data_IF_471305438145
#
_entry.id   IF_471305438145
#
_cell.length_a   1.000
_cell.length_b   1.000
_cell.length_c   1.000
_cell.angle_alpha   90.00
_cell.angle_beta   90.00
_cell.angle_gamma   90.00
#
_symmetry.space_group_name_H-M   'P 1'
#
loop_
_entity.id
_entity.type
_entity.pdbx_description
1 polymer ?
#
# COMPACT_ATOMS: atom_id res chain seq x y z
N UNK A 1 16.07 35.95 10.01
CA UNK A 1 15.71 34.73 9.60
C UNK A 1 16.02 33.16 10.25
N UNK A 2 15.97 33.86 11.59
CA UNK A 2 15.85 32.13 12.74
C UNK A 2 14.29 32.30 13.51
N UNK A 3 13.63 33.60 13.77
CA UNK A 3 12.65 32.87 14.04
C UNK A 3 11.38 32.23 13.82
N UNK A 4 11.16 31.97 12.38
CA UNK A 4 10.15 31.34 11.55
C UNK A 4 10.50 29.66 12.02
N UNK A 5 11.80 29.06 11.73
CA UNK A 5 11.89 27.64 12.02
C UNK A 5 11.39 27.60 12.95
N UNK A 6 11.44 27.96 14.16
CA UNK A 6 10.75 27.63 15.45
C UNK A 6 9.53 27.63 15.87
N UNK A 7 9.06 28.47 15.16
CA UNK A 7 7.30 28.77 15.29
C UNK A 7 6.54 27.46 14.38
N UNK A 8 7.25 26.83 13.43
CA UNK A 8 6.79 25.61 12.70
C UNK A 8 7.22 24.84 13.52
N UNK A 9 8.23 24.03 13.83
CA UNK A 9 8.62 23.26 15.00
C UNK A 9 7.71 23.02 15.62
N UNK A 10 7.17 23.53 17.09
CA UNK A 10 6.16 24.00 18.17
C UNK A 10 4.91 22.91 17.44
N UNK A 11 4.08 23.81 15.83
CA UNK A 11 3.05 23.58 15.52
C UNK A 11 2.75 22.06 15.21
N UNK A 12 3.75 21.27 14.07
CA UNK A 12 3.69 20.43 13.75
C UNK A 12 4.10 18.93 14.78
N UNK A 13 4.66 19.41 15.66
CA UNK A 13 5.69 19.02 16.90
C UNK A 13 3.68 18.41 17.70
N UNK A 14 2.90 19.47 17.56
CA UNK A 14 1.69 19.42 18.58
C UNK A 14 0.38 18.85 18.16
N UNK A 15 0.56 18.61 16.96
CA UNK A 15 0.32 17.91 16.38
C UNK A 15 0.26 16.25 16.00
N UNK A 16 1.41 15.86 16.51
CA UNK A 16 1.91 14.82 16.11
C UNK A 16 1.91 14.17 18.20
N UNK A 17 1.58 14.79 19.13
CA UNK A 17 2.20 14.82 20.46
C UNK A 17 1.49 13.75 20.29
N UNK A 18 2.59 12.74 22.13
CA UNK A 18 1.79 11.92 22.03
C UNK A 18 0.15 11.61 23.25
N UNK A 19 0.28 13.03 23.35
CA UNK A 19 -1.06 13.26 24.21
C UNK A 19 -2.35 13.79 22.70
N UNK A 20 -2.17 13.75 22.11
CA UNK A 20 -3.57 14.30 21.44
C UNK A 20 -4.43 13.25 21.00
N UNK A 21 -5.61 13.44 22.02
CA UNK A 21 -6.52 12.28 21.84
C UNK A 21 -7.66 12.02 20.42
N UNK A 22 -7.09 10.60 20.08
CA UNK A 22 -7.58 10.85 18.66
C UNK A 22 -9.26 10.75 17.97
N UNK A 23 -9.77 11.34 17.50
CA UNK A 23 -11.39 11.38 17.16
C UNK A 23 -11.54 9.59 17.45
N UNK A 24 -13.15 9.75 16.85
CA UNK A 24 -13.58 8.12 17.18
C UNK A 24 -13.06 7.77 15.94
N UNK A 25 -13.59 8.24 14.57
CA UNK A 25 -13.04 7.84 13.49
C UNK A 25 -11.64 7.23 13.45
N UNK A 26 -10.64 7.93 13.90
CA UNK A 26 -9.21 8.24 13.78
C UNK A 26 -9.04 6.74 14.72
N UNK A 27 -9.39 6.57 15.86
CA UNK A 27 -9.56 5.36 16.55
C UNK A 27 -9.99 3.76 15.88
N UNK A 28 -11.10 4.13 15.84
CA UNK A 28 -11.70 2.97 15.13
C UNK A 28 -10.59 2.67 13.78
N UNK A 29 -10.33 3.45 13.47
CA UNK A 29 -9.12 3.54 12.06
C UNK A 29 -7.81 2.76 12.57
N UNK A 30 -7.06 2.83 13.63
CA UNK A 30 -6.14 2.63 14.39
C UNK A 30 -6.73 1.05 14.60
N UNK A 31 -7.97 0.94 15.51
CA UNK A 31 -8.82 -0.92 15.48
C UNK A 31 -8.19 -1.53 14.60
N UNK A 32 -8.94 -0.98 13.58
CA UNK A 32 -9.21 -1.52 12.10
C UNK A 32 -7.38 -2.13 11.55
N UNK A 33 -6.60 -1.38 12.09
CA UNK A 33 -5.07 -1.90 11.12
C UNK A 33 -4.90 -2.51 12.11
N UNK A 34 -4.42 -2.97 13.51
CA UNK A 34 -4.46 -3.64 14.87
C UNK A 34 -4.92 -4.88 14.34
N UNK A 35 -5.94 -4.93 14.15
CA UNK A 35 -7.07 -6.02 13.97
C UNK A 35 -6.71 -6.83 12.41
N UNK A 36 -6.03 -6.09 11.43
CA UNK A 36 -5.53 -6.80 10.20
C UNK A 36 -4.74 -7.20 10.03
N UNK A 37 -3.13 -6.25 11.23
CA UNK A 37 -2.10 -7.31 11.73
C UNK A 37 -1.96 -8.65 12.26
N UNK A 38 -2.84 -8.54 13.16
CA UNK A 38 -2.89 -9.76 14.02
C UNK A 38 -3.62 -10.57 13.00
N UNK A 39 -4.53 -10.26 11.89
CA UNK A 39 -5.06 -11.86 11.44
C UNK A 39 -4.31 -11.96 10.10
N UNK A 40 -3.46 -11.34 9.77
CA UNK A 40 -2.40 -11.33 8.45
C UNK A 40 -1.41 -11.50 8.91
N UNK A 41 -0.52 -12.46 9.98
CA UNK A 41 -0.12 -12.94 10.24
C UNK A 41 0.95 -14.37 10.03
N UNK A 42 0.33 -15.01 9.45
CA UNK A 42 0.28 -16.54 8.60
C UNK A 42 0.38 -16.16 7.32
N UNK A 43 -0.36 -14.81 6.63
CA UNK A 43 -0.15 -14.51 4.88
C UNK A 43 0.96 -14.03 4.52
N UNK A 44 1.19 -14.57 3.48
CA UNK A 44 2.40 -14.40 2.49
C UNK A 44 2.83 -12.57 2.28
N UNK A 45 1.50 -11.93 2.31
CA UNK A 45 1.62 -10.29 2.10
C UNK A 45 0.73 -10.04 2.58
N UNK A 46 0.45 -8.60 3.35
CA UNK A 46 -1.05 -7.70 3.44
C UNK A 46 -1.32 -6.75 2.78
N UNK A 47 -1.57 -5.84 2.36
CA UNK A 47 -1.58 -4.27 2.29
C UNK A 47 -2.89 -3.90 2.38
N UNK A 48 -2.31 -2.99 3.13
CA UNK A 48 -3.55 -1.97 4.05
C UNK A 48 -3.21 -0.89 3.78
N UNK A 49 -4.32 -0.36 3.17
CA UNK A 49 -4.45 1.48 2.56
C UNK A 49 -5.21 2.33 3.43
N UNK A 50 -4.77 3.33 3.85
CA UNK A 50 -5.18 4.28 5.05
C UNK A 50 -5.74 5.60 3.42
N UNK A 51 -6.76 5.27 3.40
CA UNK A 51 -7.34 6.78 2.92
C UNK A 51 -8.13 8.06 3.78
N UNK A 52 -7.75 9.06 3.07
CA UNK A 52 -7.91 10.87 4.20
C UNK A 52 -7.64 11.59 3.14
N UNK A 53 -8.57 12.78 3.01
CA UNK A 53 -8.58 14.03 2.40
C UNK A 53 -7.02 14.72 2.89
N UNK A 54 -6.32 15.27 2.10
CA UNK A 54 -5.19 16.45 2.81
C UNK A 54 -5.88 17.09 3.93
N UNK A 55 -4.85 17.11 4.78
CA UNK A 55 -5.27 17.65 6.11
C UNK A 55 -5.90 17.44 7.31
N UNK A 56 -6.74 15.80 7.06
CA UNK A 56 -7.13 15.35 8.22
C UNK A 56 -6.74 14.65 9.35
N UNK A 57 -5.19 15.00 9.09
CA UNK A 57 -4.62 14.24 10.71
C UNK A 57 -3.94 12.63 10.44
N UNK A 58 -3.80 12.50 8.99
CA UNK A 58 -3.88 10.98 8.44
C UNK A 58 -2.15 10.91 9.25
N UNK A 59 -1.08 10.99 9.39
CA UNK A 59 0.00 11.25 9.85
C UNK A 59 -0.23 11.51 11.36
N UNK A 60 -1.19 11.60 12.44
CA UNK A 60 -1.41 12.02 13.50
C UNK A 60 -2.06 9.90 13.54
N UNK A 61 -2.44 9.76 13.22
CA UNK A 61 -3.22 8.53 13.04
C UNK A 61 -2.31 7.16 12.85
N UNK A 62 -1.59 7.72 11.83
CA UNK A 62 -0.14 6.95 11.59
C UNK A 62 0.77 6.94 12.33
N UNK A 63 1.09 7.93 13.27
CA UNK A 63 1.73 7.93 14.39
C UNK A 63 1.63 7.05 15.53
N UNK A 64 -0.08 7.21 15.88
CA UNK A 64 -0.07 6.63 16.57
C UNK A 64 -0.27 4.94 16.47
N UNK A 65 -0.67 4.25 15.79
CA UNK A 65 -0.86 2.95 14.87
C UNK A 65 0.47 2.82 15.17
N UNK A 66 1.31 3.33 14.48
CA UNK A 66 2.79 2.89 15.10
C UNK A 66 3.36 2.66 16.19
N UNK A 67 3.16 4.09 17.13
CA UNK A 67 3.44 3.73 18.89
C UNK A 67 2.72 2.56 19.47
N UNK A 68 1.68 2.04 18.90
CA UNK A 68 0.89 1.04 18.94
C UNK A 68 1.34 -0.49 19.07
N UNK A 69 1.88 -0.33 17.74
CA UNK A 69 2.62 -1.75 17.24
C UNK A 69 4.17 -1.49 17.52
N UNK A 70 4.77 -0.83 18.05
CA UNK A 70 5.96 -0.67 18.85
C UNK A 70 5.80 -1.14 20.37
N UNK A 71 4.56 -0.29 21.06
CA UNK A 71 4.45 -0.98 22.08
C UNK A 71 4.26 -2.23 22.06
N UNK A 72 3.37 -3.13 21.31
CA UNK A 72 2.88 -4.34 21.28
C UNK A 72 4.04 -5.53 21.45
N UNK A 73 5.28 -5.25 19.90
CA UNK A 73 6.28 -5.67 19.41
C UNK A 73 7.13 -5.70 20.67
N UNK A 74 7.21 -4.47 21.32
CA UNK A 74 8.32 -4.67 22.22
C UNK A 74 7.76 -4.74 23.78
N UNK A 75 6.31 -4.38 24.21
CA UNK A 75 6.03 -5.34 25.18
C UNK A 75 6.25 -6.68 25.68
N UNK A 76 7.11 -7.04 26.86
CA UNK A 76 6.85 -8.40 27.55
C UNK A 76 6.04 -9.47 27.24
N UNK A 77 4.80 -8.61 27.13
CA UNK A 77 3.45 -9.64 27.18
C UNK A 77 3.62 -11.08 26.50
N UNK A 78 3.03 -12.16 27.74
CA UNK A 78 3.32 -13.66 26.58
C UNK A 78 1.95 -13.72 25.83
N UNK A 79 2.02 -14.01 24.98
CA UNK A 79 1.27 -14.40 24.17
C UNK A 79 0.80 -13.49 23.04
N UNK A 80 1.20 -12.23 22.76
CA UNK A 80 0.93 -10.98 22.09
C UNK A 80 1.24 -11.50 20.75
N UNK A 81 0.58 -11.53 19.51
CA UNK A 81 0.84 -11.84 18.33
C UNK A 81 1.97 -11.55 18.04
N UNK A 82 1.63 -9.93 17.81
CA UNK A 82 2.72 -8.65 17.32
C UNK A 82 4.14 -8.93 18.51
N UNK A 83 4.19 -9.47 19.14
CA UNK A 83 5.73 -9.38 20.55
C UNK A 83 6.48 -9.92 18.94
N UNK A 84 7.63 -9.02 19.32
CA UNK A 84 9.14 -9.47 18.58
C UNK A 84 9.03 -9.07 16.72
N UNK A 85 7.82 -8.64 16.28
CA UNK A 85 7.57 -8.23 15.06
C UNK A 85 8.84 -7.35 14.91
N UNK A 86 9.55 -6.55 13.83
CA UNK A 86 9.58 -5.87 13.57
C UNK A 86 9.34 -4.84 12.47
N UNK A 87 8.82 -4.02 12.95
CA UNK A 87 8.11 -2.49 12.47
C UNK A 87 9.02 -1.51 11.94
N UNK A 88 8.46 -0.91 10.79
CA UNK A 88 9.15 0.22 10.32
C UNK A 88 8.38 0.98 9.30
N UNK A 89 8.69 2.80 10.07
CA UNK A 89 8.02 3.66 9.72
C UNK A 89 8.76 4.14 8.27
N UNK A 90 8.46 4.08 7.09
CA UNK A 90 9.02 4.96 6.01
C UNK A 90 8.49 6.41 5.94
N UNK A 91 9.44 7.50 5.76
CA UNK A 91 8.68 8.74 5.60
C UNK A 91 9.39 9.66 4.22
N UNK A 92 9.17 9.88 3.55
CA UNK A 92 9.24 10.13 2.34
C UNK A 92 10.08 11.59 3.00
N UNK A 93 9.43 12.82 3.05
CA UNK A 93 9.86 14.22 3.28
C UNK A 93 11.22 14.54 4.73
N UNK A 94 12.42 14.53 4.55
CA UNK A 94 13.46 14.74 5.32
C UNK A 94 12.75 15.72 6.69
N UNK A 95 12.12 16.32 6.12
CA UNK A 95 11.74 17.70 7.51
C UNK A 95 10.70 16.69 8.53
N UNK A 96 9.55 15.78 8.09
CA UNK A 96 9.16 14.99 8.34
C UNK A 96 9.69 13.75 9.21
N UNK A 97 10.63 13.32 8.65
CA UNK A 97 11.44 12.26 8.99
C UNK A 97 12.22 12.65 10.48
N UNK A 98 12.90 13.61 10.55
CA UNK A 98 13.43 14.57 11.74
C UNK A 98 12.32 14.99 12.86
N UNK A 99 11.41 15.33 12.46
CA UNK A 99 9.52 15.37 13.59
C UNK A 99 9.73 13.59 14.02
N UNK A 100 9.44 12.98 13.44
CA UNK A 100 9.02 11.42 14.11
C UNK A 100 10.23 11.39 14.81
N UNK A 101 11.75 11.51 14.31
CA UNK A 101 12.56 11.01 15.25
C UNK A 101 12.92 11.43 16.68
N UNK A 102 12.60 12.75 16.18
CA UNK A 102 12.53 14.13 17.64
C UNK A 102 11.64 13.26 18.38
N UNK A 103 9.95 12.81 18.08
CA UNK A 103 9.06 12.33 19.02
C UNK A 103 9.39 11.05 19.56
N UNK A 104 10.12 10.39 18.52
CA UNK A 104 10.20 9.02 18.84
C UNK A 104 11.49 8.88 19.96
N UNK A 105 12.57 10.40 20.49
CA UNK A 105 13.04 10.23 21.48
C UNK A 105 12.89 10.47 23.03
N UNK A 106 10.81 10.88 22.37
CA UNK A 106 10.64 11.01 23.88
C UNK A 106 9.49 9.85 24.53
N UNK A 107 9.08 9.00 23.59
CA UNK A 107 8.66 7.87 23.85
C UNK A 107 9.13 6.44 23.81
N UNK A 108 9.00 5.81 25.00
CA UNK A 108 9.39 4.20 25.48
C UNK A 108 9.57 3.28 24.71
N UNK A 109 8.23 3.21 23.53
CA UNK A 109 8.46 2.03 23.04
C UNK A 109 9.10 2.65 21.55
N UNK A 110 9.40 3.93 21.15
CA UNK A 110 10.05 3.94 19.56
C UNK A 110 11.47 4.53 20.27
N UNK A 111 12.24 4.17 18.58
CA UNK A 111 13.71 4.55 18.13
C UNK A 111 13.73 5.21 17.14
N UNK A 112 14.99 6.29 16.73
CA UNK A 112 15.45 6.71 15.82
C UNK A 112 15.43 5.87 14.71
N UNK A 113 15.72 4.22 15.13
CA UNK A 113 16.26 3.74 14.12
C UNK A 113 14.76 2.68 12.93
N UNK A 114 13.54 3.35 13.92
CA UNK A 114 12.30 2.56 13.46
C UNK A 114 12.23 3.07 12.44
N UNK A 115 12.26 4.35 11.80
CA UNK A 115 11.94 5.36 10.84
C UNK A 115 13.37 5.32 9.74
N UNK A 116 12.73 5.67 8.66
CA UNK A 116 13.62 5.94 7.46
C UNK A 116 12.91 6.45 6.22
N UNK A 117 13.84 6.20 5.40
CA UNK A 117 13.31 6.77 3.80
C UNK A 117 13.08 5.81 3.17
N UNK A 118 12.40 5.55 1.60
CA UNK A 118 12.32 4.60 0.63
C UNK A 118 13.40 4.28 0.41
N UNK A 119 14.35 5.28 -0.25
CA UNK A 119 15.42 4.33 -1.14
C UNK A 119 16.11 4.14 -0.22
N UNK A 120 16.74 4.83 1.08
CA UNK A 120 17.67 4.11 1.82
C UNK A 120 17.26 2.60 2.78
N UNK A 121 15.91 2.32 2.87
CA UNK A 121 15.32 1.19 3.47
C UNK A 121 15.09 0.17 2.08
N UNK A 122 15.03 0.42 1.16
CA UNK A 122 15.40 -0.74 -0.05
C UNK A 122 17.24 -1.01 -0.46
N UNK A 123 17.39 0.05 -0.38
CA UNK A 123 19.11 -0.44 -0.67
C UNK A 123 19.56 -0.81 0.86
N UNK A 124 19.23 -0.74 1.98
CA UNK A 124 20.00 -1.55 3.21
C UNK A 124 19.22 -3.05 2.96
N UNK A 125 17.53 -3.55 2.81
CA UNK A 125 17.18 -4.59 2.74
C UNK A 125 17.69 -5.12 2.13
N UNK A 126 17.85 -5.38 0.65
CA UNK A 126 18.52 -5.52 -0.68
C UNK A 126 20.21 -6.15 0.04
N UNK A 127 21.22 -5.05 0.98
CA UNK A 127 22.03 -5.61 1.05
C UNK A 127 22.25 -6.38 2.51
N UNK A 128 21.15 -6.13 3.16
CA UNK A 128 21.55 -7.27 4.31
C UNK A 128 20.31 -8.10 4.53
N UNK A 129 19.68 -8.42 3.75
CA UNK A 129 18.62 -9.46 3.37
C UNK A 129 17.30 -9.58 4.72
N UNK A 130 17.96 -8.59 4.97
CA UNK A 130 16.83 -8.41 6.43
C UNK A 130 14.88 -7.76 6.03
N UNK A 131 14.33 -8.70 6.14
CA UNK A 131 12.75 -8.48 6.00
C UNK A 131 12.33 -7.35 7.38
N UNK A 132 11.49 -6.82 7.11
CA UNK A 132 10.28 -6.09 7.98
C UNK A 132 9.54 -7.24 8.12
N UNK A 133 8.49 -6.84 9.47
CA UNK A 133 7.51 -8.14 9.24
C UNK A 133 5.87 -6.93 8.87
N UNK A 134 6.10 -5.32 9.63
CA UNK A 134 5.16 -4.30 9.30
C UNK A 134 6.15 -3.22 8.60
N UNK A 135 5.31 -2.69 7.66
CA UNK A 135 6.22 -1.17 7.62
C UNK A 135 4.80 -0.46 6.73
N UNK A 136 4.91 0.57 7.28
CA UNK A 136 3.87 1.74 7.34
C UNK A 136 4.42 3.00 6.51
N UNK A 137 4.18 3.41 5.43
CA UNK A 137 4.37 4.29 4.70
C UNK A 137 4.03 5.55 4.76
N UNK A 138 4.19 6.18 5.17
CA UNK A 138 3.76 8.11 5.25
C UNK A 138 4.01 8.62 3.53
N UNK A 139 2.48 8.98 2.92
CA UNK A 139 2.43 10.02 1.72
C UNK A 139 2.80 8.82 0.73
N UNK A 140 2.18 7.79 0.68
CA UNK A 140 2.32 6.47 0.00
C UNK A 140 2.44 7.05 -1.56
N UNK A 141 1.82 8.02 -2.02
CA UNK A 141 1.40 8.96 -3.22
C UNK A 141 2.53 9.30 -3.79
N UNK A 142 4.17 9.46 -3.47
CA UNK A 142 5.00 9.79 -3.77
C UNK A 142 6.14 8.86 -3.80
N UNK A 143 5.81 7.26 -3.10
CA UNK A 143 6.66 6.35 -3.74
C UNK A 143 6.80 6.27 -5.50
N UNK A 144 8.11 6.06 -5.68
CA UNK A 144 8.90 5.79 -7.24
C UNK A 144 8.09 5.29 -7.41
N UNK A 145 7.75 5.09 -8.83
CA UNK A 145 7.53 4.03 -10.03
C UNK A 145 8.26 3.62 -10.66
N UNK A 146 9.28 4.69 -10.99
CA UNK A 146 10.68 4.31 -12.14
C UNK A 146 11.81 4.23 -10.87
N UNK A 147 13.00 3.73 -11.57
CA UNK A 147 14.39 4.37 -10.81
C UNK A 147 15.04 5.68 -11.52
N UNK A 148 15.41 6.49 -10.16
CA UNK A 148 15.75 7.79 -9.89
C UNK A 148 17.25 7.55 -9.65
N UNK A 149 18.29 7.88 -10.43
CA UNK A 149 19.64 8.09 -10.09
C UNK A 149 19.90 9.27 -8.57
N UNK A 150 19.25 10.11 -8.98
CA UNK A 150 18.99 11.55 -7.78
C UNK A 150 18.73 11.36 -6.61
N UNK A 151 17.73 10.15 -6.39
CA UNK A 151 17.44 9.93 -5.17
C UNK A 151 18.09 8.44 -5.06
N UNK A 152 19.25 8.02 -5.54
CA UNK A 152 19.94 7.15 -5.45
C UNK A 152 19.25 5.84 -5.01
N UNK A 153 17.96 5.33 -5.73
CA UNK A 153 17.50 4.48 -6.42
C UNK A 153 17.48 3.64 -7.88
N UNK A 154 17.87 2.84 -7.58
CA UNK A 154 18.50 1.65 -8.82
C UNK A 154 17.77 0.66 -9.26
N UNK A 155 16.01 0.15 -8.65
CA UNK A 155 15.46 -0.75 -8.45
C UNK A 155 14.51 0.36 -9.36
N UNK A 156 13.28 -0.73 -9.55
CA UNK A 156 12.41 0.04 -11.14
C UNK A 156 10.70 0.81 -9.54
N UNK A 157 10.44 -0.05 -9.36
CA UNK A 157 9.57 0.50 -8.08
C UNK A 157 9.62 0.35 -6.68
N UNK A 158 9.43 1.56 -5.81
CA UNK A 158 9.17 1.23 -4.38
C UNK A 158 8.23 0.46 -4.09
N UNK A 159 7.02 0.57 -4.28
CA UNK A 159 5.77 -0.14 -3.37
C UNK A 159 6.50 -1.38 -3.61
N UNK A 160 6.63 -1.65 -4.94
CA UNK A 160 6.98 -3.57 -5.48
C UNK A 160 8.30 -3.68 -4.80
N UNK A 161 9.15 -2.52 -4.27
CA UNK A 161 10.54 -3.21 -3.29
C UNK A 161 10.16 -3.30 -2.05
N UNK A 162 9.41 -2.84 -1.88
CA UNK A 162 8.78 -2.91 -0.28
C UNK A 162 8.28 -3.77 0.11
N UNK A 163 7.29 -4.14 -1.02
CA UNK A 163 6.49 -5.57 -1.12
C UNK A 163 7.64 -6.86 -1.60
N UNK A 164 8.54 -6.29 -2.12
CA UNK A 164 9.36 -7.27 -2.32
C UNK A 164 10.29 -8.31 -1.45
N UNK A 165 10.65 -7.65 -0.40
CA UNK A 165 11.28 -8.27 0.84
C UNK A 165 9.77 -9.43 1.93
N UNK A 166 8.94 -9.36 1.03
CA UNK A 166 8.00 -10.09 1.58
C UNK A 166 7.90 -11.65 0.81
N UNK A 167 7.95 -11.43 0.02
CA UNK A 167 7.70 -12.98 -0.81
C UNK A 167 9.22 -12.99 -1.86
N UNK A 168 10.22 -12.81 -2.19
CA UNK A 168 11.04 -12.61 -3.42
C UNK A 168 12.05 -13.63 -2.97
N UNK A 169 12.67 -14.86 -3.67
CA UNK A 169 13.75 -15.85 -2.83
C UNK A 169 14.79 -14.66 -2.94
N UNK A 170 15.92 -14.31 -2.34
CA UNK A 170 16.75 -13.45 -1.97
C UNK A 170 17.73 -13.57 -3.03
N UNK A 171 18.02 -14.54 -4.40
CA UNK A 171 18.47 -14.59 -5.05
C UNK A 171 18.10 -14.07 -6.58
N UNK A 172 16.82 -13.81 -6.96
CA UNK A 172 16.11 -13.64 -7.53
C UNK A 172 16.26 -11.75 -8.07
N UNK A 173 17.18 -11.42 -9.34
CA UNK A 173 17.45 -10.14 -9.32
C UNK A 173 15.70 -9.21 -10.37
N UNK A 174 15.25 -10.05 -10.94
CA UNK A 174 14.11 -9.87 -11.85
C UNK A 174 12.80 -9.94 -11.12
N UNK A 175 12.08 -8.77 -11.48
CA UNK A 175 10.57 -8.48 -11.23
C UNK A 175 9.99 -9.54 -11.77
N UNK A 176 8.96 -9.99 -10.78
CA UNK A 176 8.11 -11.37 -11.17
C UNK A 176 7.56 -11.10 -12.58
N UNK A 177 7.28 -10.13 -13.61
CA UNK A 177 7.05 -10.10 -14.63
C UNK A 177 7.78 -10.56 -15.72
N UNK A 178 9.09 -10.07 -15.17
CA UNK A 178 10.39 -10.37 -16.28
C UNK A 178 10.98 -11.85 -16.08
N UNK A 179 10.25 -12.73 -14.97
CA UNK A 179 10.94 -14.21 -14.75
C UNK A 179 10.63 -15.20 -15.73
N UNK A 180 12.01 -16.00 -16.05
CA UNK A 180 11.27 -17.23 -17.15
C UNK A 180 10.51 -17.94 -16.79
N UNK A 181 10.11 -18.30 -14.89
CA UNK A 181 9.97 -19.10 -13.96
C UNK A 181 8.12 -18.58 -13.60
N UNK A 182 8.10 -17.19 -14.48
CA UNK A 182 6.49 -17.11 -14.18
C UNK A 182 5.94 -17.11 -15.63
N UNK A 183 5.79 -17.78 -16.51
CA UNK A 183 5.17 -17.77 -17.84
C UNK A 183 3.94 -18.62 -17.51
N UNK A 184 3.48 -19.38 -16.85
CA UNK A 184 2.71 -20.09 -16.94
C UNK A 184 1.62 -19.94 -15.66
N UNK A 185 2.03 -18.60 -14.57
CA UNK A 185 0.90 -18.44 -13.67
C UNK A 185 0.29 -16.92 -13.89
N UNK A 186 -0.58 -16.70 -13.38
CA UNK A 186 -1.28 -15.33 -13.57
C UNK A 186 -1.28 -14.62 -12.54
N UNK A 187 -0.75 -13.20 -12.89
CA UNK A 187 -0.65 -11.94 -11.96
C UNK A 187 -1.65 -10.99 -11.43
N UNK A 188 -1.57 -10.73 -10.30
CA UNK A 188 -3.08 -9.61 -10.49
C UNK A 188 -2.66 -7.71 -10.86
N UNK A 189 -3.68 -7.23 -10.44
CA UNK A 189 -3.59 -5.85 -11.03
C UNK A 189 -1.83 -5.06 -9.75
N UNK A 190 -1.65 -5.94 -8.55
CA UNK A 190 -0.70 -5.11 -7.60
C UNK A 190 0.07 -5.82 -8.43
N UNK A 191 0.75 -6.87 -8.92
CA UNK A 191 2.11 -7.58 -9.40
C UNK A 191 2.26 -6.73 -10.66
N UNK A 192 1.45 -6.48 -11.32
CA UNK A 192 1.89 -5.60 -12.73
C UNK A 192 1.45 -4.25 -12.51
N UNK A 193 1.22 -3.69 -11.81
CA UNK A 193 1.74 -1.90 -11.49
C UNK A 193 2.55 -1.66 -12.26
N UNK A 194 2.78 -0.58 -13.20
CA UNK A 194 4.24 -0.47 -13.16
C UNK A 194 4.72 -1.22 -14.24
N UNK A 195 4.59 -2.01 -14.83
CA UNK A 195 5.08 -2.47 -16.15
C UNK A 195 4.81 -2.54 -17.13
N UNK A 196 5.13 -2.06 -18.11
CA UNK A 196 4.96 -2.07 -19.37
C UNK A 196 5.12 -3.72 -20.01
N UNK A 197 4.28 -4.36 -20.55
CA UNK A 197 4.38 -5.81 -21.15
C UNK A 197 4.21 -5.44 -23.10
N UNK A 198 5.25 -6.57 -23.20
CA UNK A 198 5.13 -6.52 -24.68
C UNK A 198 4.13 -6.95 -25.52
N UNK A 199 3.11 -8.13 -24.81
CA UNK A 199 1.95 -8.18 -24.87
C UNK A 199 1.40 -8.90 -23.24
N UNK A 200 -0.13 -8.35 -23.07
CA UNK A 200 -0.56 -8.64 -21.99
C UNK A 200 -1.84 -9.97 -22.18
N UNK A 201 -2.44 -10.45 -20.90
CA UNK A 201 -3.22 -11.54 -21.10
C UNK A 201 -4.25 -10.68 -19.93
N UNK A 202 -5.66 -10.26 -20.23
CA UNK A 202 -6.54 -10.13 -19.21
C UNK A 202 -7.66 -10.59 -19.49
N UNK A 203 -7.79 -11.44 -17.77
CA UNK A 203 -8.70 -11.92 -17.76
C UNK A 203 -10.21 -11.13 -16.46
N UNK A 204 -11.14 -10.89 -17.27
CA UNK A 204 -12.32 -10.08 -16.91
C UNK A 204 -12.91 -11.12 -16.24
N UNK A 205 -12.83 -10.72 -14.78
CA UNK A 205 -13.81 -11.86 -14.24
C UNK A 205 -15.49 -11.41 -13.45
N UNK A 206 -15.84 -12.23 -13.02
CA UNK A 206 -17.05 -12.06 -12.78
C UNK A 206 -18.07 -10.63 -12.57
N UNK A 207 -17.13 -9.78 -12.09
CA UNK A 207 -17.51 -8.95 -11.25
C UNK A 207 -17.77 -7.83 -12.55
N UNK A 208 -17.54 -8.10 -13.60
CA UNK A 208 -17.72 -6.92 -14.86
C UNK A 208 -18.99 -8.08 -15.75
N UNK A 209 -19.58 -7.26 -16.94
CA UNK A 209 -20.39 -7.90 -17.48
C UNK A 209 -21.03 -6.89 -18.61
N UNK A 210 -21.59 -7.02 -19.63
CA UNK A 210 -22.17 -6.31 -20.50
C UNK A 210 -23.55 -5.90 -20.37
N UNK A 211 -23.97 -4.64 -20.42
CA UNK A 211 -24.93 -3.69 -20.30
C UNK A 211 -25.55 -3.37 -21.89
N UNK A 212 -25.93 -4.66 -22.26
CA UNK A 212 -26.58 -4.32 -23.51
C UNK A 212 -27.78 -3.39 -24.03
N UNK A 213 -28.31 -2.87 -23.00
CA UNK A 213 -29.47 -1.43 -22.99
C UNK A 213 -28.57 -0.40 -23.24
N UNK A 214 -27.17 -0.35 -23.00
CA UNK A 214 -26.53 1.38 -22.78
C UNK A 214 -25.44 1.23 -23.83
N UNK A 215 -24.88 -0.27 -24.05
CA UNK A 215 -24.19 -0.48 -24.97
C UNK A 215 -22.44 -0.20 -23.93
N UNK A 216 -22.52 -0.57 -23.11
CA UNK A 216 -21.16 -0.35 -21.81
C UNK A 216 -21.14 -1.59 -20.76
N UNK A 217 -19.63 -1.40 -20.57
CA UNK A 217 -19.47 -2.47 -19.32
C UNK A 217 -20.29 -1.97 -18.03
N UNK A 218 -20.66 -2.77 -17.46
CA UNK A 218 -21.43 -2.60 -16.00
C UNK A 218 -20.82 -3.69 -15.15
N UNK A 219 -20.20 -2.97 -13.85
CA UNK A 219 -19.94 -3.20 -12.82
C UNK A 219 -20.71 -3.95 -11.69
N UNK A 220 -20.39 -5.38 -11.28
CA UNK A 220 -21.15 -6.07 -10.23
C UNK A 220 -20.43 -6.13 -9.06
N UNK A 221 -20.54 -5.48 -8.43
CA UNK A 221 -19.07 -5.05 -6.97
C UNK A 221 -19.62 -6.27 -6.06
N UNK A 222 -20.59 -6.66 -5.82
CA UNK A 222 -21.17 -8.17 -5.31
C UNK A 222 -20.27 -9.08 -5.58
N UNK A 223 -19.69 -9.05 -6.63
CA UNK A 223 -18.97 -9.98 -7.26
C UNK A 223 -17.87 -9.71 -7.58
N UNK A 224 -16.95 -9.28 -6.93
CA UNK A 224 -15.61 -8.28 -7.03
C UNK A 224 -15.04 -9.45 -5.40
N UNK A 225 -14.18 -10.54 -5.85
CA UNK A 225 -13.67 -11.65 -4.92
C UNK A 225 -12.34 -10.60 -4.07
N UNK A 226 -11.60 -9.73 -4.23
CA UNK A 226 -10.99 -8.49 -3.46
C UNK A 226 -11.68 -7.94 -2.60
N UNK A 227 -12.10 -8.56 -1.44
CA UNK A 227 -12.79 -8.36 0.20
C UNK A 227 -11.92 -7.18 0.64
N UNK A 228 -10.56 -7.00 0.31
CA UNK A 228 -9.38 -5.84 0.67
C UNK A 228 -9.97 -4.60 0.03
N UNK A 229 -10.15 -4.56 -1.31
CA UNK A 229 -10.38 -2.86 -1.94
C UNK A 229 -11.58 -2.22 -1.01
N UNK A 230 -11.88 -2.78 -0.28
CA UNK A 230 -13.68 -2.49 0.28
C UNK A 230 -13.68 -2.08 1.45
N UNK A 231 -13.07 -2.70 2.50
CA UNK A 231 -12.67 -2.27 3.86
C UNK A 231 -12.36 -1.20 4.47
N UNK A 232 -13.61 -0.53 4.91
CA UNK A 232 -13.64 0.73 5.38
C UNK A 232 -14.64 2.28 4.80
N UNK A 233 -15.90 1.56 3.83
CA UNK A 233 -16.21 2.20 3.48
C UNK A 233 -17.88 2.60 4.24
N UNK A 234 -17.73 2.12 5.36
CA UNK A 234 -19.09 2.57 5.77
C UNK A 234 -19.15 3.99 6.67
N UNK A 235 -19.79 4.33 5.77
CA UNK A 235 -20.10 6.10 6.08
C UNK A 235 -19.78 6.98 4.33
N UNK A 236 -19.33 6.30 3.94
CA UNK A 236 -19.66 7.01 2.71
C UNK A 236 -21.14 7.11 1.74
N UNK A 237 -21.54 8.51 1.40
CA UNK A 237 -22.67 8.71 0.92
C UNK A 237 -23.22 8.06 0.02
N UNK A 238 -22.26 7.18 -1.18
CA UNK A 238 -22.59 6.47 -1.86
C UNK A 238 -21.33 5.14 -2.18
N UNK A 239 -21.43 4.23 -1.27
CA UNK A 239 -20.34 3.24 -1.47
C UNK A 239 -20.53 2.42 -2.22
N UNK A 240 -21.39 1.75 -3.37
CA UNK A 240 -21.66 1.20 -4.02
C UNK A 240 -20.57 2.47 -5.44
N UNK A 241 -21.06 2.86 -6.13
CA UNK A 241 -20.56 3.70 -7.28
C UNK A 241 -18.85 4.12 -6.58
N UNK A 242 -18.45 4.53 -5.24
CA UNK A 242 -17.24 4.15 -4.94
C UNK A 242 -16.43 2.86 -5.45
N UNK A 243 -17.09 1.68 -5.13
CA UNK A 243 -16.78 0.35 -5.41
C UNK A 243 -16.48 0.44 -6.83
N UNK A 244 -17.52 0.80 -7.80
CA UNK A 244 -17.39 0.76 -9.22
C UNK A 244 -16.29 1.34 -9.59
N UNK A 245 -15.79 2.63 -9.19
CA UNK A 245 -15.36 3.52 -9.61
C UNK A 245 -13.67 2.65 -9.38
N UNK A 246 -13.25 1.87 -8.42
CA UNK A 246 -12.19 1.66 -8.15
C UNK A 246 -11.92 0.09 -8.57
N UNK A 247 -12.94 -0.92 -9.37
CA UNK A 247 -12.91 -1.95 -10.31
C UNK A 247 -12.70 -1.44 -11.52
N UNK A 248 -13.04 -0.28 -12.14
CA UNK A 248 -12.55 0.49 -13.40
C UNK A 248 -11.54 0.98 -13.26
N UNK A 249 -10.72 1.68 -12.18
CA UNK A 249 -9.65 1.89 -12.50
C UNK A 249 -8.94 0.97 -12.47
N UNK A 250 -8.80 -0.20 -11.34
CA UNK A 250 -7.99 -1.26 -11.95
C UNK A 250 -7.85 -1.99 -13.03
N UNK A 251 -9.18 -2.31 -13.64
CA UNK A 251 -9.48 -2.57 -15.25
C UNK A 251 -8.55 -1.42 -16.01
N UNK A 252 -8.84 -0.32 -15.67
CA UNK A 252 -8.00 1.19 -16.87
C UNK A 252 -6.69 0.55 -16.69
N UNK A 253 -5.73 0.12 -15.56
CA UNK A 253 -4.53 0.28 -15.70
C UNK A 253 -3.86 -1.23 -16.11
N UNK A 254 -4.68 -2.32 -16.17
CA UNK A 254 -4.49 -3.57 -16.60
C UNK A 254 -4.52 -3.32 -18.19
N UNK A 255 -5.65 -2.86 -18.44
CA UNK A 255 -5.90 -2.92 -19.95
C UNK A 255 -4.92 -1.89 -20.70
N UNK A 256 -4.27 -0.95 -20.09
CA UNK A 256 -3.26 -0.13 -20.69
C UNK A 256 -1.51 -0.74 -20.82
N UNK A 257 -1.59 -1.99 -19.98
CA UNK A 257 -0.15 -2.50 -20.04
C UNK A 257 0.38 -2.93 -21.20
N UNK A 258 -0.25 -3.34 -22.12
CA UNK A 258 0.21 -4.01 -23.59
C UNK A 258 0.81 -3.08 -24.30
N UNK A 259 2.29 -3.28 -24.85
CA UNK A 259 2.63 -2.30 -25.59
C UNK A 259 2.70 -2.26 -27.19
N UNK A 260 2.35 -4.25 -27.71
CA UNK A 260 1.85 -4.49 -28.88
C UNK A 260 1.04 -5.24 -29.00
N UNK A 261 0.28 -5.78 -28.02
CA UNK A 261 -1.13 -6.24 -28.06
C UNK A 261 -1.69 -6.61 -27.13
N UNK A 262 -3.17 -6.85 -26.86
CA UNK A 262 -3.41 -7.53 -25.61
C UNK A 262 -4.39 -8.62 -25.97
N UNK A 263 -4.21 -9.52 -25.38
CA UNK A 263 -5.47 -10.57 -25.58
C UNK A 263 -6.26 -10.23 -24.64
N UNK A 264 -7.48 -10.20 -24.34
CA UNK A 264 -8.53 -10.34 -23.39
C UNK A 264 -9.74 -11.54 -23.70
N UNK A 265 -9.86 -11.90 -21.69
CA UNK A 265 -11.18 -12.95 -22.01
C UNK A 265 -12.42 -12.35 -20.90
N UNK A 266 -13.07 -12.68 -21.40
CA UNK A 266 -14.09 -11.92 -20.35
C UNK A 266 -15.13 -13.29 -20.10
N UNK A 267 -15.20 -13.48 -18.74
CA UNK A 267 -16.21 -14.66 -18.05
C UNK A 267 -17.89 -14.50 -18.92
N UNK A 268 -17.68 -13.01 -18.94
CA UNK A 268 -19.73 -12.64 -19.10
C UNK A 268 -19.26 -13.26 -20.82
N UNK A 269 -20.57 -13.84 -21.01
CA UNK A 269 -20.63 -14.47 -22.38
C UNK A 269 -21.14 -13.05 -23.38
N UNK A 270 -22.13 -12.19 -22.48
CA UNK A 270 -22.42 -11.62 -23.63
C UNK A 270 -21.56 -10.27 -23.84
N UNK A 271 -20.71 -10.40 -22.78
CA UNK A 271 -19.83 -9.47 -23.03
C UNK A 271 -18.44 -9.70 -23.79
N UNK A 272 -18.30 -11.57 -23.79
CA UNK A 272 -17.42 -11.87 -25.02
C UNK A 272 -17.98 -11.89 -26.37
N UNK A 273 -19.20 -12.10 -26.32
CA UNK A 273 -19.46 -11.73 -27.83
C UNK A 273 -19.61 -10.30 -28.46
N UNK A 274 -20.01 -9.33 -27.27
CA UNK A 274 -19.34 -7.98 -27.94
C UNK A 274 -18.14 -7.77 -28.48
N UNK A 275 -17.46 -8.42 -27.70
CA UNK A 275 -15.72 -7.87 -27.84
C UNK A 275 -15.28 -8.77 -29.49
N UNK A 276 -16.38 -10.10 -29.80
CA UNK A 276 -15.43 -10.39 -30.93
C UNK A 276 -16.34 -9.93 -32.34
N UNK A 277 -17.42 -9.14 -31.56
CA UNK A 277 -18.19 -8.33 -33.15
C UNK A 277 -17.52 -6.92 -33.25
N UNK A 278 -16.34 -7.01 -32.96
CA UNK A 278 -15.17 -5.81 -33.56
C UNK A 278 -14.96 -5.93 -35.01
#
# INVERSE_FOLDING_TARGET
>A
MAASSRALDNAATQKLSPELTLSEPQTELLHRVMSFCERHQADDSALFVIEGAAGTGKSVVLNAIFNALQTRARSGAAGDPLKGLRNMLIVNHPEMLKLYRNIAATMPALRKSDYERPTTFINTSAKTGRRMDIVLVDEAHLLLTRPDRYNHFTQQNHLEEILRWDRSLPREKLPWAERPDTIDEVGSVYTIQGFDLNYAGVILGPSLFYDVKHDRIGVRPERYEDSAAFQGRDGIAAPEEAKTRVILNALNVILTRGIHGLFLYAHDPALRERLLRT
#
